data_IF_474530693844
#
_entry.id   IF_474530693844
#
_cell.length_a   1.000
_cell.length_b   1.000
_cell.length_c   1.000
_cell.angle_alpha   90.00
_cell.angle_beta   90.00
_cell.angle_gamma   90.00
#
_symmetry.space_group_name_H-M   'P 1'
#
loop_
_entity.id
_entity.type
_entity.pdbx_description
1 polymer ?
#
# COMPACT_ATOMS: atom_id res chain seq x y z
N UNK A 1 -0.57 -10.13 -6.50
CA UNK A 1 -0.97 -10.96 -7.57
C UNK A 1 0.13 -11.86 -7.77
N UNK A 2 1.81 -11.28 -8.01
CA UNK A 2 2.63 -12.17 -7.99
C UNK A 2 3.14 -12.76 -7.07
N UNK A 3 2.89 -12.62 -5.83
CA UNK A 3 3.60 -13.50 -4.68
C UNK A 3 2.24 -14.82 -3.89
N UNK A 4 1.18 -14.18 -5.07
CA UNK A 4 -0.05 -15.51 -4.55
C UNK A 4 0.49 -16.50 -5.55
N UNK A 5 0.80 -16.13 -6.80
CA UNK A 5 1.22 -17.24 -7.97
C UNK A 5 2.15 -17.72 -7.15
N UNK A 6 3.67 -17.25 -7.01
CA UNK A 6 4.46 -17.87 -6.94
C UNK A 6 4.23 -18.59 -5.09
N UNK A 7 3.81 -18.18 -4.27
CA UNK A 7 3.18 -19.07 -3.28
C UNK A 7 2.49 -19.79 -3.26
N UNK A 8 1.45 -20.04 -4.24
CA UNK A 8 0.74 -21.05 -4.69
C UNK A 8 1.71 -22.35 -5.40
N UNK A 9 1.78 -22.28 -6.39
CA UNK A 9 2.70 -23.22 -6.97
C UNK A 9 3.89 -23.57 -6.58
N UNK A 10 4.25 -23.33 -5.42
CA UNK A 10 5.37 -23.60 -4.97
C UNK A 10 4.73 -24.19 -2.71
N UNK A 11 3.80 -24.06 -3.24
CA UNK A 11 2.91 -25.34 -1.66
C UNK A 11 2.26 -25.80 -2.76
N UNK A 12 1.93 -26.44 -3.84
CA UNK A 12 1.33 -26.97 -4.84
C UNK A 12 2.49 -28.37 -5.19
N UNK A 13 3.75 -27.58 -5.27
CA UNK A 13 4.75 -28.29 -5.77
C UNK A 13 5.60 -29.45 -4.52
N UNK A 14 5.39 -28.55 -3.13
CA UNK A 14 5.74 -29.12 -1.63
C UNK A 14 5.07 -30.25 -1.87
N UNK A 15 3.89 -30.35 -2.51
CA UNK A 15 2.61 -31.65 -2.32
C UNK A 15 3.35 -33.48 -3.04
N UNK A 16 4.05 -32.93 -3.90
CA UNK A 16 4.69 -33.62 -4.98
C UNK A 16 5.88 -34.21 -4.80
N UNK A 17 6.65 -34.00 -3.47
CA UNK A 17 8.30 -34.10 -3.33
C UNK A 17 9.04 -33.67 -3.95
N UNK A 18 8.61 -33.02 -5.20
CA UNK A 18 9.68 -32.48 -6.15
C UNK A 18 9.90 -31.19 -5.74
N UNK A 19 10.12 -30.77 -4.53
CA UNK A 19 10.99 -30.03 -4.11
C UNK A 19 12.68 -29.24 -4.58
N UNK A 20 12.50 -28.89 -5.76
CA UNK A 20 13.47 -28.20 -6.39
C UNK A 20 14.26 -27.08 -5.71
N UNK A 21 13.34 -26.38 -4.99
CA UNK A 21 13.45 -25.27 -3.98
C UNK A 21 14.43 -25.75 -2.82
N UNK A 22 14.16 -27.40 -2.17
CA UNK A 22 14.92 -27.78 -1.03
C UNK A 22 16.36 -28.50 -1.68
N UNK A 23 16.76 -28.68 -3.00
CA UNK A 23 17.75 -29.09 -3.20
C UNK A 23 19.22 -27.84 -4.03
N UNK A 24 18.39 -26.95 -4.39
CA UNK A 24 19.03 -25.62 -4.74
C UNK A 24 18.68 -24.56 -3.97
N UNK A 25 20.46 -24.07 -2.73
CA UNK A 25 20.43 -23.09 -2.45
C UNK A 25 19.77 -21.84 -3.22
N UNK A 26 20.14 -21.47 -4.09
CA UNK A 26 20.22 -20.31 -5.18
C UNK A 26 18.90 -20.34 -5.48
N UNK A 27 18.07 -21.35 -5.70
CA UNK A 27 16.94 -21.01 -5.78
C UNK A 27 15.68 -20.11 -4.85
N UNK A 28 16.18 -21.08 -3.32
CA UNK A 28 14.76 -20.35 -2.39
C UNK A 28 15.78 -19.48 -1.68
N UNK A 29 16.78 -18.89 -2.14
CA UNK A 29 17.42 -17.56 -1.87
C UNK A 29 16.71 -16.50 -2.73
N UNK A 30 16.28 -16.81 -4.15
CA UNK A 30 15.82 -16.12 -5.35
C UNK A 30 14.36 -15.89 -5.06
N UNK A 31 13.63 -16.87 -4.98
CA UNK A 31 12.38 -17.47 -3.83
C UNK A 31 11.77 -15.71 -3.16
N UNK A 32 12.63 -16.19 -2.35
CA UNK A 32 12.40 -15.53 -1.12
C UNK A 32 12.83 -13.85 -1.48
N UNK A 33 13.65 -13.51 -2.43
CA UNK A 33 13.87 -12.50 -2.34
C UNK A 33 12.88 -11.65 -3.63
N UNK A 34 11.96 -12.18 -4.16
CA UNK A 34 10.89 -12.12 -5.12
C UNK A 34 9.76 -11.87 -3.80
N UNK A 35 9.74 -12.72 -3.53
CA UNK A 35 8.21 -12.59 -2.84
C UNK A 35 8.82 -11.40 -1.74
N UNK A 36 9.76 -11.32 -1.43
CA UNK A 36 9.55 -9.61 -0.13
C UNK A 36 9.47 -8.63 -1.23
N UNK A 37 10.36 -8.81 -2.01
CA UNK A 37 10.30 -7.42 -3.08
C UNK A 37 9.02 -6.81 -3.78
N UNK A 38 8.28 -8.01 -4.21
CA UNK A 38 7.19 -8.28 -4.96
C UNK A 38 5.88 -7.18 -3.72
N UNK A 39 5.79 -7.93 -2.65
CA UNK A 39 4.67 -7.67 -1.37
C UNK A 39 5.37 -5.74 -1.27
N UNK A 40 6.64 -5.64 -0.90
CA UNK A 40 7.31 -4.46 -0.70
C UNK A 40 6.51 -3.35 -1.72
N UNK A 41 6.73 -3.71 -3.26
CA UNK A 41 6.85 -2.60 -4.23
C UNK A 41 5.09 -2.44 -4.26
N UNK A 42 4.29 -3.51 -3.95
CA UNK A 42 2.75 -3.27 -4.07
C UNK A 42 2.75 -2.48 -3.41
N UNK A 43 2.95 -2.77 -1.68
CA UNK A 43 2.42 -1.62 -0.58
C UNK A 43 3.03 -0.12 -1.02
N UNK A 44 4.30 0.01 -1.21
CA UNK A 44 4.70 1.53 -1.50
C UNK A 44 3.55 1.87 -2.97
N UNK A 45 3.43 1.74 -4.10
CA UNK A 45 2.51 1.54 -5.04
C UNK A 45 1.28 1.91 -4.66
N UNK A 46 0.72 1.43 -3.95
CA UNK A 46 -0.77 1.87 -2.54
C UNK A 46 -0.29 3.06 -2.19
N UNK A 47 0.87 3.02 -1.22
CA UNK A 47 1.13 4.48 -0.95
C UNK A 47 1.25 5.64 -2.10
N UNK A 48 1.88 5.51 -3.11
CA UNK A 48 1.56 6.50 -4.16
C UNK A 48 0.36 6.69 -4.64
N UNK A 49 -0.32 5.53 -4.72
CA UNK A 49 -1.51 6.06 -5.19
C UNK A 49 -2.73 6.69 -4.12
N UNK A 50 -1.70 6.89 -2.65
CA UNK A 50 -2.94 7.58 -1.83
C UNK A 50 -2.24 9.12 -1.74
N UNK A 51 -0.98 9.09 -2.39
CA UNK A 51 -0.23 11.08 -2.36
C UNK A 51 -0.62 11.08 -3.50
N UNK A 52 -0.50 10.56 -4.98
CA UNK A 52 -1.29 10.95 -5.78
C UNK A 52 -3.27 11.72 -5.79
N UNK A 53 -4.08 10.92 -5.48
CA UNK A 53 -4.99 11.18 -4.92
C UNK A 53 -5.39 12.52 -3.97
N UNK A 54 -4.24 12.67 -3.48
CA UNK A 54 -4.11 13.87 -2.18
C UNK A 54 -4.07 15.35 -3.20
N UNK A 55 -2.49 14.89 -3.78
CA UNK A 55 -2.60 16.19 -4.62
C UNK A 55 -3.53 16.19 -5.95
N UNK A 56 -4.13 15.61 -6.65
CA UNK A 56 -5.44 16.08 -7.66
C UNK A 56 -6.68 16.69 -6.29
N UNK A 57 -6.80 15.76 -5.16
CA UNK A 57 -7.67 16.50 -4.17
C UNK A 57 -7.24 18.14 -3.98
N UNK A 58 -5.94 18.88 -3.75
CA UNK A 58 -5.85 20.09 -3.56
C UNK A 58 -5.67 20.93 -4.65
N UNK A 59 -6.48 21.83 -3.47
CA UNK A 59 -6.93 23.22 -4.64
C UNK A 59 -5.78 23.69 -5.11
N UNK A 60 -4.86 24.14 -4.89
CA UNK A 60 -3.45 24.45 -5.38
C UNK A 60 -3.08 24.31 -6.53
N UNK A 61 -3.17 24.68 -8.00
CA UNK A 61 -2.89 24.16 -9.36
C UNK A 61 -1.23 23.67 -9.64
N UNK A 62 -0.72 24.16 -8.55
CA UNK A 62 0.79 23.66 -8.60
C UNK A 62 1.08 22.49 -8.00
N UNK A 63 0.48 22.28 -6.93
CA UNK A 63 0.54 20.74 -6.00
C UNK A 63 -0.62 19.60 -7.22
N UNK A 64 -0.85 20.22 -8.08
CA UNK A 64 -1.83 19.12 -8.93
C UNK A 64 -0.99 18.45 -10.08
N UNK A 65 -0.24 19.51 -10.60
CA UNK A 65 1.23 19.45 -11.96
C UNK A 65 1.82 18.45 -11.28
N UNK A 66 2.59 18.16 -10.16
CA UNK A 66 3.14 16.78 -9.48
C UNK A 66 2.45 15.93 -9.86
N UNK A 67 1.52 15.12 -9.97
CA UNK A 67 0.27 14.44 -10.84
C UNK A 67 0.65 14.38 -11.67
N UNK A 68 1.80 13.99 -12.52
CA UNK A 68 2.27 13.98 -14.16
C UNK A 68 2.23 12.20 -14.37
N UNK A 69 1.90 11.84 -15.26
CA UNK A 69 2.51 10.16 -15.71
C UNK A 69 3.85 10.14 -15.93
N UNK A 70 4.55 10.81 -16.02
CA UNK A 70 6.13 11.04 -15.70
C UNK A 70 6.75 10.76 -14.50
N UNK A 71 5.98 11.65 -13.36
CA UNK A 71 6.22 11.41 -11.83
C UNK A 71 6.30 9.76 -11.30
N UNK A 72 4.65 9.84 -11.61
CA UNK A 72 4.39 8.81 -11.25
C UNK A 72 5.16 7.47 -11.90
N UNK A 73 5.57 7.74 -13.07
CA UNK A 73 6.58 6.20 -13.56
C UNK A 73 7.67 6.56 -12.94
N UNK A 74 8.28 7.75 -12.56
CA UNK A 74 9.65 7.94 -12.31
C UNK A 74 10.00 7.50 -11.00
N UNK A 75 8.71 7.41 -9.96
CA UNK A 75 8.37 7.12 -8.59
C UNK A 75 8.62 5.93 -8.52
N UNK A 76 7.47 5.04 -9.58
CA UNK A 76 7.38 3.58 -9.67
C UNK A 76 9.37 2.80 -9.54
N UNK A 77 9.49 3.58 -10.68
CA UNK A 77 10.68 3.28 -10.93
C UNK A 77 12.36 3.25 -9.80
N UNK A 78 12.05 4.42 -9.14
CA UNK A 78 12.46 4.33 -7.97
C UNK A 78 12.29 3.22 -6.75
N UNK A 79 10.88 3.15 -6.58
CA UNK A 79 10.59 2.36 -5.50
C UNK A 79 11.21 0.97 -6.02
N UNK A 80 11.54 0.46 -7.21
CA UNK A 80 11.43 -0.51 -7.45
C UNK A 80 12.91 -0.98 -7.26
N UNK A 81 13.83 -0.08 -7.72
CA UNK A 81 15.23 0.06 -7.68
C UNK A 81 15.56 0.22 -5.97
N UNK A 82 14.78 0.47 -4.84
CA UNK A 82 15.20 0.99 -3.45
C UNK A 82 14.39 -0.60 -2.97
N UNK A 83 13.49 -0.98 -3.04
CA UNK A 83 13.35 -2.23 -2.54
C UNK A 83 14.11 -3.17 -2.87
N UNK A 84 14.27 -3.19 -3.87
CA UNK A 84 15.45 -4.67 -4.86
C UNK A 84 16.70 -4.44 -3.36
N UNK A 85 17.38 -3.05 -3.55
CA UNK A 85 18.86 -2.70 -2.87
C UNK A 85 18.10 -3.12 -1.31
N UNK A 86 17.30 -3.07 -0.52
CA UNK A 86 16.85 -3.00 0.50
C UNK A 86 16.81 -4.15 0.90
N UNK A 87 16.08 -5.32 -0.15
CA UNK A 87 15.89 -6.51 0.24
C UNK A 87 17.18 -7.68 -0.27
N UNK A 88 17.98 -6.98 -1.18
CA UNK A 88 19.48 -7.84 -1.38
C UNK A 88 20.10 -8.29 -0.17
N UNK A 89 20.06 -7.69 1.02
CA UNK A 89 20.99 -8.72 2.26
C UNK A 89 19.84 -9.93 2.29
N UNK A 90 18.31 -10.42 1.78
CA UNK A 90 17.81 -11.78 2.05
C UNK A 90 18.97 -13.22 1.13
N UNK A 91 19.09 -12.54 -0.29
CA UNK A 91 20.18 -12.94 -0.82
C UNK A 91 21.22 -13.94 -0.17
N UNK A 92 22.05 -12.46 0.75
CA UNK A 92 23.05 -13.19 1.70
C UNK A 92 22.54 -14.39 2.40
N UNK A 93 21.55 -13.59 3.39
CA UNK A 93 21.29 -13.99 4.60
C UNK A 93 20.47 -15.55 4.88
N UNK A 94 19.89 -15.96 3.14
CA UNK A 94 18.84 -17.23 3.63
C UNK A 94 20.02 -18.41 3.02
N UNK A 95 19.77 -19.68 3.69
CA UNK A 95 20.74 -20.80 3.18
C UNK A 95 20.02 -21.76 2.84
N UNK A 96 20.14 -23.51 1.85
CA UNK A 96 19.18 -24.05 2.18
C UNK A 96 20.11 -25.44 3.30
N UNK A 97 20.89 -24.86 2.99
CA UNK A 97 22.36 -26.45 3.93
C UNK A 97 22.14 -26.49 5.13
N UNK A 98 20.91 -26.11 5.88
CA UNK A 98 21.09 -26.28 7.25
C UNK A 98 20.05 -27.71 7.91
N UNK A 99 20.89 -28.23 8.60
CA UNK A 99 20.56 -30.03 8.61
C UNK A 99 19.75 -29.44 10.42
N UNK A 100 19.60 -28.75 10.67
CA UNK A 100 18.82 -28.31 11.86
C UNK A 100 17.93 -27.25 12.00
N UNK A 101 17.14 -27.16 10.62
CA UNK A 101 16.02 -26.47 10.59
C UNK A 101 14.93 -27.25 10.51
N UNK A 102 13.65 -26.52 10.53
CA UNK A 102 11.98 -27.39 10.40
C UNK A 102 11.46 -27.18 8.84
N UNK A 103 12.60 -26.27 8.30
CA UNK A 103 12.12 -25.92 6.54
C UNK A 103 13.63 -25.82 6.38
N UNK A 104 13.64 -26.58 5.04
CA UNK A 104 14.83 -26.59 3.94
C UNK A 104 15.29 -25.20 3.64
N UNK A 105 14.50 -24.47 4.02
CA UNK A 105 15.16 -22.91 3.37
C UNK A 105 15.10 -21.78 4.90
N UNK A 106 16.15 -21.77 5.40
CA UNK A 106 15.70 -20.90 6.71
C UNK A 106 17.11 -19.79 6.84
N UNK A 107 16.71 -18.64 7.30
CA UNK A 107 17.56 -17.43 7.98
C UNK A 107 18.72 -18.35 8.25
N UNK A 108 20.10 -17.91 8.40
CA UNK A 108 21.23 -18.65 8.47
C UNK A 108 21.76 -18.23 9.69
N UNK A 109 21.71 -17.09 10.35
CA UNK A 109 21.68 -16.88 11.56
C UNK A 109 20.31 -16.12 12.23
N UNK A 110 20.03 -16.13 13.70
CA UNK A 110 19.05 -14.86 14.30
C UNK A 110 18.83 -13.73 14.26
N UNK A 111 20.16 -13.20 13.75
CA UNK A 111 20.47 -12.20 13.51
C UNK A 111 19.83 -11.31 12.26
N UNK A 112 20.01 -12.13 10.99
CA UNK A 112 19.70 -12.25 9.81
C UNK A 112 18.20 -12.13 9.58
N UNK A 113 17.39 -13.18 10.79
CA UNK A 113 16.07 -13.35 10.41
C UNK A 113 15.42 -11.85 11.55
N UNK A 114 15.87 -11.80 12.66
CA UNK A 114 15.59 -10.50 12.96
C UNK A 114 15.80 -9.06 12.06
N UNK A 115 16.66 -9.08 11.56
CA UNK A 115 17.09 -7.98 10.51
C UNK A 115 15.74 -7.68 9.89
N UNK A 116 15.85 -9.00 9.40
CA UNK A 116 14.93 -9.22 8.07
C UNK A 116 13.57 -8.69 8.27
N UNK A 117 12.84 -9.66 9.27
CA UNK A 117 11.63 -9.23 9.85
C UNK A 117 11.58 -7.87 10.81
N UNK A 118 12.66 -7.03 11.04
CA UNK A 118 12.37 -5.86 11.45
C UNK A 118 12.30 -4.58 10.29
N UNK A 119 13.26 -5.02 9.37
CA UNK A 119 13.19 -4.58 7.98
C UNK A 119 12.17 -4.47 7.29
N UNK A 120 11.29 -5.55 7.39
CA UNK A 120 9.56 -6.34 6.65
C UNK A 120 9.31 -4.94 7.60
N UNK A 121 9.07 -4.97 8.92
CA UNK A 121 7.59 -4.52 9.88
C UNK A 121 7.64 -3.00 9.47
N UNK A 122 9.31 -2.28 9.93
CA UNK A 122 9.25 -0.91 9.72
C UNK A 122 8.99 -0.29 8.34
N UNK A 123 9.99 -0.90 7.19
CA UNK A 123 9.96 -0.16 6.14
C UNK A 123 8.75 -0.83 5.07
N UNK A 124 8.25 -2.06 5.17
CA UNK A 124 7.31 -2.68 3.59
C UNK A 124 5.82 -2.20 4.83
N UNK A 125 5.69 -2.33 6.03
CA UNK A 125 4.39 -2.44 7.08
C UNK A 125 3.95 -0.91 7.25
N UNK A 126 4.66 -0.50 8.50
CA UNK A 126 4.74 0.41 9.15
C UNK A 126 5.05 1.54 7.97
N UNK A 127 5.82 2.08 7.37
CA UNK A 127 5.81 3.20 6.66
C UNK A 127 4.66 3.66 5.87
N UNK A 128 4.62 2.71 5.03
CA UNK A 128 3.55 2.78 3.80
C UNK A 128 2.34 2.80 4.17
N UNK A 129 1.95 2.31 5.66
CA UNK A 129 0.71 2.46 6.26
C UNK A 129 0.35 4.07 6.78
N UNK A 130 1.52 4.59 7.79
CA UNK A 130 1.44 5.87 8.14
C UNK A 130 1.44 6.90 6.69
N UNK A 131 2.23 6.77 5.55
CA UNK A 131 1.71 7.55 4.75
C UNK A 131 0.23 7.36 4.27
N UNK A 132 -0.18 6.26 4.09
CA UNK A 132 -1.45 6.04 3.54
C UNK A 132 -2.33 6.39 4.23
N UNK A 133 -2.25 6.27 6.18
CA UNK A 133 -3.09 7.49 6.49
C UNK A 133 -2.96 8.68 6.79
N UNK A 134 -2.06 9.65 6.67
CA UNK A 134 -1.59 10.69 7.22
C UNK A 134 -2.27 11.56 5.45
N UNK A 135 -1.83 11.21 4.28
CA UNK A 135 -2.39 11.57 2.81
C UNK A 135 -4.18 10.96 2.57
N UNK A 136 -4.47 10.22 3.16
CA UNK A 136 -5.82 9.41 2.99
C UNK A 136 -6.66 10.61 4.43
N UNK A 137 -6.00 10.90 5.35
CA UNK A 137 -6.91 12.19 6.21
C UNK A 137 -6.82 13.39 5.17
N UNK A 138 -6.07 13.68 4.85
CA UNK A 138 -5.65 15.02 4.14
C UNK A 138 -6.59 15.05 3.55
N UNK A 139 -6.71 13.75 2.54
CA UNK A 139 -7.45 14.14 1.06
C UNK A 139 -9.10 14.26 1.31
N UNK A 140 -9.71 13.24 2.26
CA UNK A 140 -10.79 13.43 3.32
C UNK A 140 -10.94 15.44 3.45
N UNK A 141 -10.22 15.62 4.02
CA UNK A 141 -10.50 17.10 4.55
C UNK A 141 -10.26 17.98 3.50
N UNK A 142 -9.71 17.67 2.37
CA UNK A 142 -9.74 18.74 1.09
C UNK A 142 -11.09 18.59 0.41
N UNK A 143 -11.33 16.91 0.27
CA UNK A 143 -12.76 17.10 -0.37
C UNK A 143 -14.27 17.39 0.57
N UNK A 144 -13.87 17.31 2.04
CA UNK A 144 -14.76 18.21 2.87
C UNK A 144 -15.07 19.68 2.63
N UNK A 145 -13.92 20.04 2.50
CA UNK A 145 -14.15 21.39 2.04
C UNK A 145 -14.44 22.18 1.08
N UNK A 146 -13.84 21.32 -0.02
CA UNK A 146 -14.37 21.83 -1.30
C UNK A 146 -16.02 21.41 -1.13
N UNK A 147 -16.82 20.20 -0.85
CA UNK A 147 -17.92 20.00 -0.83
C UNK A 147 -18.44 21.14 0.03
N UNK A 148 -18.18 21.52 0.96
CA UNK A 148 -18.48 22.75 2.08
C UNK A 148 -18.77 23.46 1.34
N UNK A 149 -17.95 24.50 0.34
CA UNK A 149 -17.67 25.45 -0.17
C UNK A 149 -18.58 26.00 -1.21
N UNK A 150 -18.70 24.37 -2.11
CA UNK A 150 -19.71 24.58 -3.48
C UNK A 150 -21.19 24.67 -2.37
N UNK A 151 -21.55 24.28 -1.36
CA UNK A 151 -22.80 23.91 -0.84
C UNK A 151 -23.36 25.44 -0.42
N UNK A 152 -22.39 25.60 -0.57
CA UNK A 152 -22.66 27.70 0.33
C UNK A 152 -22.67 28.34 -1.11
N UNK A 153 -21.97 28.06 -1.96
CA UNK A 153 -22.07 29.44 -3.55
C UNK A 153 -23.42 28.11 -4.08
N UNK A 154 -24.17 27.00 -4.02
CA UNK A 154 -25.23 27.06 -4.83
C UNK A 154 -26.07 27.45 -3.91
N UNK A 155 -25.94 27.54 -2.38
CA UNK A 155 -27.24 28.40 -1.56
C UNK A 155 -27.12 29.87 -1.91
N UNK A 156 -25.98 30.56 -2.31
CA UNK A 156 -26.15 32.02 -2.89
C UNK A 156 -26.80 31.94 -4.36
N UNK A 157 -26.82 31.14 -5.35
CA UNK A 157 -27.31 31.39 -6.32
C UNK A 157 -28.96 30.92 -5.74
N UNK A 158 -29.89 29.89 -5.25
CA UNK A 158 -30.74 29.07 -4.62
C UNK A 158 -31.55 30.36 -4.02
N UNK A 159 -30.77 31.20 -3.40
CA UNK A 159 -31.05 32.25 -2.55
C UNK A 159 -31.67 33.43 -3.52
N UNK A 160 -30.82 33.71 -4.35
CA UNK A 160 -31.92 34.56 -5.76
C UNK A 160 -32.80 34.40 -6.21
N UNK A 161 -33.02 33.17 -6.47
CA UNK A 161 -34.04 32.38 -7.26
C UNK A 161 -35.21 32.61 -6.92
N UNK A 162 -35.59 31.90 -5.00
CA UNK A 162 -37.13 31.85 -4.17
C UNK A 162 -36.98 31.81 -2.86
N UNK A 163 -37.30 32.83 -2.17
CA UNK A 163 -38.73 32.66 -1.40
C UNK A 163 -39.59 31.62 -1.43
N UNK A 164 -39.22 31.00 -1.05
CA UNK A 164 -39.84 28.93 -0.11
C UNK A 164 -39.69 27.68 0.43
N UNK A 165 -39.34 27.56 1.90
CA UNK A 165 -39.47 26.04 2.02
C UNK A 165 -38.20 25.46 2.76
N UNK A 166 -38.35 25.25 4.05
CA UNK A 166 -37.59 24.53 4.88
C UNK A 166 -37.17 23.37 4.04
N UNK A 167 -35.73 23.42 3.96
CA UNK A 167 -34.39 22.34 3.62
C UNK A 167 -34.06 21.99 4.41
N UNK A 168 -34.41 21.07 5.39
CA UNK A 168 -33.61 20.22 6.21
C UNK A 168 -33.46 18.61 5.63
N UNK A 169 -32.27 18.44 4.84
CA UNK A 169 -32.31 16.76 4.40
C UNK A 169 -30.59 17.06 4.50
N UNK A 170 -29.43 18.20 4.25
CA UNK A 170 -28.07 18.14 4.12
C UNK A 170 -27.61 17.64 5.14
N UNK A 171 -28.15 17.42 6.31
CA UNK A 171 -26.93 16.79 7.65
C UNK A 171 -27.00 15.21 7.35
N UNK A 172 -27.79 14.55 6.80
CA UNK A 172 -28.14 13.28 6.76
C UNK A 172 -27.33 12.52 5.96
N UNK A 173 -27.48 13.07 4.72
CA UNK A 173 -26.39 12.53 3.69
C UNK A 173 -24.87 12.72 4.24
N UNK A 174 -24.53 13.88 4.85
CA UNK A 174 -22.92 14.08 4.83
C UNK A 174 -22.37 13.18 6.15
N UNK A 175 -23.63 12.48 6.90
CA UNK A 175 -23.25 11.50 7.98
C UNK A 175 -23.19 10.08 7.27
N UNK A 176 -23.69 9.75 6.14
CA UNK A 176 -23.59 8.56 5.72
C UNK A 176 -22.58 8.11 4.40
N UNK A 177 -21.65 9.49 4.00
CA UNK A 177 -20.46 9.29 2.52
C UNK A 177 -19.52 9.43 3.93
N UNK A 178 -19.60 9.98 4.58
CA UNK A 178 -18.40 10.16 6.22
C UNK A 178 -18.22 8.68 7.08
N UNK A 179 -19.35 7.65 6.93
CA UNK A 179 -19.48 6.72 7.47
C UNK A 179 -19.03 5.73 5.86
N UNK A 180 -19.25 5.97 5.02
CA UNK A 180 -19.07 5.10 3.92
C UNK A 180 -17.21 5.14 3.80
N UNK A 181 -17.17 6.54 3.76
CA UNK A 181 -15.61 7.16 3.55
C UNK A 181 -14.64 6.13 4.66
N UNK A 182 -14.98 6.34 5.95
CA UNK A 182 -14.45 5.60 7.34
C UNK A 182 -14.54 4.38 6.95
N UNK A 183 -15.44 3.54 6.43
CA UNK A 183 -15.47 2.28 6.56
C UNK A 183 -14.76 2.16 5.13
N UNK A 184 -15.00 2.47 4.01
CA UNK A 184 -13.56 2.04 3.03
C UNK A 184 -11.94 2.23 3.58
N UNK A 185 -11.57 3.02 4.13
CA UNK A 185 -10.54 3.24 5.10
C UNK A 185 -10.08 2.01 6.12
N UNK A 186 -10.77 1.83 6.80
CA UNK A 186 -11.25 0.49 7.78
C UNK A 186 -10.81 -0.39 6.72
N UNK A 187 -11.82 -0.75 6.16
CA UNK A 187 -11.68 -1.67 5.31
C UNK A 187 -10.33 -1.85 4.10
N UNK A 188 -9.68 -0.85 4.07
CA UNK A 188 -8.34 -0.90 3.08
C UNK A 188 -7.15 -1.24 4.27
N UNK A 189 -7.27 -0.79 5.38
CA UNK A 189 -6.32 -1.55 6.65
C UNK A 189 -6.64 -3.11 6.39
N UNK A 190 -7.87 -3.49 7.23
CA UNK A 190 -7.98 -4.79 7.14
C UNK A 190 -7.57 -5.53 6.14
N UNK A 191 -8.05 -5.26 4.38
CA UNK A 191 -7.23 -5.73 3.42
C UNK A 191 -5.68 -6.03 3.19
N UNK A 192 -5.00 -4.51 4.19
CA UNK A 192 -3.91 -4.63 3.97
C UNK A 192 -2.76 -5.35 5.01
N UNK A 193 -3.87 -5.65 6.48
CA UNK A 193 -3.47 -6.36 7.92
C UNK A 193 -3.26 -7.78 7.41
N UNK A 194 -4.38 -8.42 6.57
CA UNK A 194 -4.40 -10.10 6.68
C UNK A 194 -4.04 -10.35 4.89
#
# INVERSE_FOLDING_TARGET
>A
MISITCGLTSRILSGWDMDLTSTNAFLCKFRAFIMLVSRSIAFWLIALATVDRWLLSSYRHQRRQYSSLKNAQQGTIAIIILSSFLYCQVLYCYDANMISAPLRCYGKTIICRLVTDLTYALVTILCPLLIMCIFGLMTISNIRRIHSNKSTQSKLLDINDNNKKIIKPKKQKRKRIDRYLRHVLFVQIIFLTI
#
